data_IF_010403052915
#
_entry.id   IF_010403052915
#
_cell.length_a   1.000
_cell.length_b   1.000
_cell.length_c   1.000
_cell.angle_alpha   90.00
_cell.angle_beta   90.00
_cell.angle_gamma   90.00
#
_symmetry.space_group_name_H-M   'P 1'
#
loop_
_entity.id
_entity.type
_entity.pdbx_description
1 polymer ?
#
# COMPACT_ATOMS: atom_id res chain seq x y z
N UNK A 1 -18.56 9.92 -2.74
CA UNK A 1 -18.85 10.21 -1.45
C UNK A 1 -18.15 9.79 -0.18
N UNK A 2 -17.97 10.40 1.17
CA UNK A 2 -17.07 10.15 1.93
C UNK A 2 -17.95 8.30 2.83
N UNK A 3 -19.25 8.60 2.32
CA UNK A 3 -19.57 7.59 3.07
C UNK A 3 -19.36 5.75 2.41
N UNK A 4 -18.70 5.86 1.68
CA UNK A 4 -18.59 4.35 0.92
C UNK A 4 -17.22 3.97 2.12
N UNK A 5 -16.72 5.07 2.61
CA UNK A 5 -15.00 4.32 3.24
C UNK A 5 -15.78 3.99 5.01
N UNK A 6 -16.61 4.23 5.45
CA UNK A 6 -17.62 3.74 6.60
C UNK A 6 -18.29 2.42 6.86
N UNK A 7 -18.52 1.82 5.55
CA UNK A 7 -18.77 0.45 5.64
C UNK A 7 -17.46 -0.29 5.50
N UNK A 8 -17.87 -1.28 6.28
CA UNK A 8 -16.76 -2.68 6.06
C UNK A 8 -17.28 -3.30 4.97
N UNK A 9 -16.32 -3.29 3.96
CA UNK A 9 -16.09 -4.03 2.39
C UNK A 9 -16.10 -5.97 3.08
N UNK A 10 -16.54 -6.70 2.39
CA UNK A 10 -17.23 -7.64 2.25
C UNK A 10 -15.59 -8.57 1.87
N UNK A 11 -15.01 -7.67 0.66
CA UNK A 11 -13.25 -7.73 0.73
C UNK A 11 -12.27 -6.64 1.01
N UNK A 12 -11.66 -6.61 1.34
CA UNK A 12 -10.53 -5.00 1.39
C UNK A 12 -10.02 -4.76 0.06
N UNK A 13 -10.12 -5.48 -0.70
CA UNK A 13 -10.08 -5.43 -2.19
C UNK A 13 -10.82 -3.72 -2.96
N UNK A 14 -12.36 -4.25 -2.75
CA UNK A 14 -13.21 -3.49 -2.66
C UNK A 14 -13.60 -2.31 -1.89
N UNK A 15 -12.81 -1.88 -1.41
CA UNK A 15 -12.51 -0.53 -0.68
C UNK A 15 -12.14 0.33 -1.35
N UNK A 16 -12.99 1.77 -1.58
CA UNK A 16 -12.81 2.53 -2.77
C UNK A 16 -11.20 3.38 -2.22
N UNK A 17 -10.79 3.55 -1.23
CA UNK A 17 -9.01 3.52 -0.81
C UNK A 17 -8.04 2.73 -1.54
N UNK A 18 -8.46 1.62 -1.43
CA UNK A 18 -7.61 -0.05 -1.80
C UNK A 18 -6.82 0.73 -3.19
N UNK A 19 -7.10 1.10 -4.21
CA UNK A 19 -6.03 1.14 -5.57
C UNK A 19 -5.50 2.16 -4.84
N UNK A 20 -6.02 3.27 -4.29
CA UNK A 20 -5.02 4.39 -3.97
C UNK A 20 -3.95 4.44 -2.72
N UNK A 21 -4.17 3.40 -2.33
CA UNK A 21 -3.37 3.31 -0.69
C UNK A 21 -2.16 2.33 -1.23
N UNK A 22 -2.92 1.60 -1.64
CA UNK A 22 -2.50 -0.14 -1.62
C UNK A 22 -1.53 -0.63 -3.33
N UNK A 23 -2.09 0.37 -4.37
CA UNK A 23 -1.91 -0.24 -5.33
C UNK A 23 -1.43 1.35 -6.29
N UNK A 24 -0.98 2.02 -5.75
CA UNK A 24 -0.47 3.25 -6.39
C UNK A 24 0.90 3.52 -5.65
N UNK A 25 1.67 3.51 -7.33
CA UNK A 25 3.14 3.61 -7.02
C UNK A 25 3.78 4.72 -6.22
N UNK A 26 3.32 5.70 -5.97
CA UNK A 26 3.52 7.27 -5.26
C UNK A 26 3.28 6.55 -3.58
N UNK A 27 2.08 6.26 -3.26
CA UNK A 27 1.64 5.57 -2.15
C UNK A 27 2.67 4.79 -1.51
N UNK A 28 3.18 3.58 -1.76
CA UNK A 28 3.86 2.55 -1.85
C UNK A 28 5.25 3.01 -1.80
N UNK A 29 5.45 3.57 -2.59
CA UNK A 29 7.10 4.68 -2.41
C UNK A 29 7.08 5.04 -0.84
N UNK A 30 6.43 6.04 -0.65
CA UNK A 30 6.56 6.84 0.17
C UNK A 30 5.87 6.10 2.30
N UNK A 31 5.47 4.58 1.69
CA UNK A 31 5.27 3.89 2.82
C UNK A 31 6.96 3.05 3.12
N UNK A 32 7.28 2.36 1.88
CA UNK A 32 8.13 1.33 1.97
C UNK A 32 9.34 1.29 2.93
N UNK A 33 9.98 2.86 3.19
CA UNK A 33 10.79 2.90 3.87
C UNK A 33 10.43 2.66 5.72
N UNK A 34 8.89 2.16 6.05
CA UNK A 34 8.58 2.08 7.26
C UNK A 34 8.54 0.81 7.67
N UNK A 35 8.32 -0.08 6.62
CA UNK A 35 8.07 -1.60 6.30
C UNK A 35 9.54 -2.03 6.73
N UNK A 36 9.56 -2.92 7.37
CA UNK A 36 10.63 -4.36 7.96
C UNK A 36 10.33 -5.47 7.89
N UNK A 37 11.09 -6.46 7.47
CA UNK A 37 11.28 -7.86 8.00
C UNK A 37 10.33 -8.27 9.30
N UNK A 38 10.19 -9.34 9.65
CA UNK A 38 10.19 -9.93 11.20
C UNK A 38 11.67 -9.44 11.57
N UNK A 39 12.57 -9.77 11.36
CA UNK A 39 14.01 -9.84 11.70
C UNK A 39 14.17 -8.35 11.99
N UNK A 40 13.17 -7.20 11.51
CA UNK A 40 13.46 -5.55 11.51
C UNK A 40 14.57 -5.15 10.37
N UNK A 41 14.75 -6.14 10.01
CA UNK A 41 15.59 -5.97 8.54
C UNK A 41 14.51 -4.98 7.57
N UNK A 42 15.40 -4.17 7.09
CA UNK A 42 14.87 -3.61 5.60
C UNK A 42 15.03 -4.02 4.52
N UNK A 43 13.83 -3.94 4.00
CA UNK A 43 13.25 -4.87 2.28
C UNK A 43 14.39 -4.49 1.47
N UNK A 44 15.12 -5.17 1.25
CA UNK A 44 16.32 -4.94 0.06
C UNK A 44 15.65 -4.83 -1.06
N UNK A 45 15.16 -3.36 -1.75
CA UNK A 45 14.51 -3.04 -2.86
C UNK A 45 15.70 -3.81 -4.08
N UNK A 46 15.66 -4.76 -4.61
CA UNK A 46 16.43 -5.13 -5.70
C UNK A 46 15.76 -4.83 -7.27
N UNK A 47 15.68 -4.03 -7.86
CA UNK A 47 15.40 -3.40 -8.91
C UNK A 47 15.04 -2.10 -8.92
N UNK A 48 15.94 -1.46 -10.46
CA UNK A 48 15.78 0.08 -10.44
C UNK A 48 14.06 -0.13 -11.22
N UNK A 49 13.65 1.53 -10.55
CA UNK A 49 12.19 1.60 -10.86
C UNK A 49 12.52 2.28 -12.06
N UNK A 50 12.55 2.05 -13.16
CA UNK A 50 12.83 2.53 -14.36
C UNK A 50 11.60 2.30 -15.51
N UNK A 51 10.89 2.68 -16.09
CA UNK A 51 10.21 2.52 -16.70
C UNK A 51 9.36 3.62 -16.96
#
# INVERSE_FOLDING_TARGET
MLEDLQTAPECITLHPAFGTVCLDRWSLRLAAGKYRTIDKKRYLQTGSDEA
#
